data_IF_120245692707
#
_entry.id   IF_120245692707
#
_cell.length_a   1.000
_cell.length_b   1.000
_cell.length_c   1.000
_cell.angle_alpha   90.00
_cell.angle_beta   90.00
_cell.angle_gamma   90.00
#
_symmetry.space_group_name_H-M   'P 1'
#
loop_
_entity.id
_entity.type
_entity.pdbx_description
1 polymer ?
#
# COMPACT_ATOMS: atom_id res chain seq x y z
N UNK A 1 12.39 -11.12 51.77
CA UNK A 1 13.57 -10.69 50.78
C UNK A 1 14.06 -11.41 49.42
N UNK A 2 13.71 -12.54 49.28
CA UNK A 2 14.14 -12.76 47.89
C UNK A 2 13.04 -12.54 46.30
N UNK A 3 12.13 -12.47 47.34
CA UNK A 3 10.71 -12.18 46.83
C UNK A 3 10.74 -10.57 46.19
N UNK A 4 11.41 -9.39 46.77
CA UNK A 4 11.33 -8.33 47.15
C UNK A 4 12.63 -7.74 45.59
N UNK A 5 13.22 -8.52 45.51
CA UNK A 5 14.34 -8.62 44.79
C UNK A 5 14.00 -9.25 43.08
N UNK A 6 13.27 -10.38 42.60
CA UNK A 6 12.53 -10.74 41.73
C UNK A 6 11.90 -10.23 41.04
N UNK A 7 10.99 -9.29 42.08
CA UNK A 7 9.98 -8.22 42.01
C UNK A 7 10.55 -7.24 40.73
N UNK A 8 11.73 -6.59 41.58
CA UNK A 8 12.41 -5.46 41.03
C UNK A 8 13.28 -5.70 39.69
N UNK A 9 13.36 -7.03 39.31
CA UNK A 9 14.36 -7.63 38.30
C UNK A 9 12.81 -7.31 37.48
N UNK A 10 12.12 -7.89 37.31
CA UNK A 10 10.97 -8.27 36.44
C UNK A 10 10.08 -6.65 35.78
N UNK A 11 10.91 -5.99 36.88
CA UNK A 11 9.91 -4.53 36.29
C UNK A 11 10.88 -3.45 35.56
N UNK A 12 11.91 -3.66 36.02
CA UNK A 12 13.19 -3.05 35.05
C UNK A 12 13.25 -3.63 33.83
N UNK A 13 12.85 -5.04 32.88
CA UNK A 13 13.14 -5.80 32.28
C UNK A 13 11.46 -5.11 31.20
N UNK A 14 10.77 -5.56 31.67
CA UNK A 14 9.35 -4.68 31.32
C UNK A 14 9.57 -3.73 30.82
N UNK A 15 10.10 -2.82 31.38
CA UNK A 15 10.16 -1.07 31.36
C UNK A 15 10.92 -0.78 30.25
N UNK A 16 12.03 -1.38 29.75
CA UNK A 16 13.14 -1.78 28.47
C UNK A 16 12.33 -1.93 27.32
N UNK A 17 11.26 -2.98 27.39
CA UNK A 17 10.52 -3.52 26.69
C UNK A 17 9.23 -2.42 25.68
N UNK A 18 8.73 -1.13 26.54
CA UNK A 18 7.49 -0.78 26.40
C UNK A 18 8.18 0.58 26.22
N UNK A 19 9.11 1.27 26.26
CA UNK A 19 9.62 2.12 25.59
C UNK A 19 9.60 2.91 24.58
N UNK A 20 9.52 2.14 23.65
CA UNK A 20 9.33 2.85 22.11
C UNK A 20 8.48 2.27 21.42
N UNK A 21 7.18 3.25 21.32
CA UNK A 21 6.37 3.04 19.87
C UNK A 21 6.44 3.31 18.97
N UNK A 22 6.27 2.65 18.01
CA UNK A 22 6.39 3.11 16.73
C UNK A 22 5.37 2.29 15.55
N UNK A 23 5.30 3.38 14.69
CA UNK A 23 4.50 3.25 13.51
C UNK A 23 4.64 2.96 12.28
N UNK A 24 3.95 1.70 11.49
CA UNK A 24 4.89 1.48 9.74
C UNK A 24 3.22 1.31 9.29
N UNK A 25 2.81 2.35 8.80
CA UNK A 25 1.37 1.88 8.25
C UNK A 25 1.47 2.76 7.22
N UNK A 26 0.47 2.31 5.89
CA UNK A 26 0.30 3.20 4.60
C UNK A 26 -1.14 2.45 4.33
N UNK A 27 -2.12 3.73 3.96
CA UNK A 27 -3.09 3.88 3.72
C UNK A 27 -3.20 3.82 1.76
N UNK A 28 -4.05 3.36 0.80
CA UNK A 28 -3.91 3.42 -0.63
C UNK A 28 -5.55 3.04 -0.77
N UNK A 29 -5.87 4.10 -1.63
CA UNK A 29 -7.14 4.00 -2.73
C UNK A 29 -6.68 4.71 -4.01
N UNK A 30 -7.12 3.51 -4.84
CA UNK A 30 -6.71 3.59 -6.23
C UNK A 30 -7.44 2.38 -7.34
N UNK A 31 -6.47 2.21 -8.27
CA UNK A 31 -7.41 1.37 -9.32
C UNK A 31 -5.91 0.35 -9.90
N UNK A 32 -6.38 -0.85 -9.82
CA UNK A 32 -5.24 -2.07 -10.13
C UNK A 32 -4.81 -1.47 -11.53
N UNK A 33 -3.69 -1.77 -11.95
CA UNK A 33 -3.27 -1.55 -13.42
C UNK A 33 -3.21 -3.25 -14.21
N UNK A 34 -3.05 -3.85 -13.18
CA UNK A 34 -2.63 -5.16 -13.69
C UNK A 34 -3.62 -6.47 -12.74
N UNK A 35 -3.96 -7.35 -14.22
CA UNK A 35 -4.55 -8.62 -12.94
C UNK A 35 -3.36 -9.10 -11.69
N UNK A 36 -3.82 -9.43 -10.64
CA UNK A 36 -3.28 -10.63 -9.81
C UNK A 36 -2.02 -11.55 -9.88
N UNK A 37 -0.92 -11.66 -9.81
CA UNK A 37 -0.11 -12.50 -10.11
C UNK A 37 0.06 -13.28 -8.71
N UNK A 38 0.50 -14.43 -8.84
CA UNK A 38 0.46 -15.58 -7.73
C UNK A 38 2.04 -15.92 -7.22
N UNK A 39 2.71 -15.56 -7.20
CA UNK A 39 4.43 -16.22 -7.11
C UNK A 39 4.43 -16.87 -5.85
N UNK A 40 5.05 -18.28 -5.88
CA UNK A 40 5.53 -19.08 -5.02
C UNK A 40 7.13 -19.51 -5.19
N UNK A 41 7.53 -19.15 -4.14
CA UNK A 41 9.18 -19.63 -4.29
C UNK A 41 9.12 -20.74 -3.49
N UNK A 42 10.44 -21.61 -3.78
CA UNK A 42 10.37 -22.81 -3.12
C UNK A 42 11.13 -22.50 -1.84
N UNK A 43 9.84 -23.11 -0.61
CA UNK A 43 10.70 -23.21 0.88
C UNK A 43 9.88 -21.44 1.42
N UNK A 44 9.11 -21.32 0.61
CA UNK A 44 8.73 -19.67 1.24
C UNK A 44 6.80 -19.68 0.86
N UNK A 45 6.25 -18.92 2.10
CA UNK A 45 4.85 -19.01 1.29
C UNK A 45 4.77 -18.55 -0.03
N UNK A 46 3.32 -18.98 -0.31
CA UNK A 46 2.98 -18.02 -1.96
C UNK A 46 2.37 -16.56 -1.37
N UNK A 47 2.75 -15.35 -2.11
CA UNK A 47 2.24 -13.97 -2.40
C UNK A 47 1.49 -13.85 -3.49
N UNK A 48 0.35 -13.39 -3.45
CA UNK A 48 -0.20 -12.24 -4.56
C UNK A 48 0.17 -11.09 -4.93
N UNK A 49 0.42 -10.72 -6.02
CA UNK A 49 1.50 -9.17 -6.09
C UNK A 49 0.22 -8.76 -7.50
N UNK A 50 0.55 -7.68 -6.63
CA UNK A 50 -0.55 -7.08 -8.31
C UNK A 50 0.35 -5.48 -8.30
N UNK A 51 -0.01 -4.11 -8.78
CA UNK A 51 -0.13 -2.70 -9.17
C UNK A 51 -1.35 -2.13 -9.04
N UNK A 52 -0.93 -1.12 -8.41
CA UNK A 52 -2.40 -0.01 -7.73
C UNK A 52 -1.65 1.49 -8.20
N UNK A 53 -2.64 2.16 -8.92
CA UNK A 53 -2.65 3.03 -9.45
C UNK A 53 -2.86 4.43 -8.76
N UNK A 54 -2.62 5.51 -7.89
CA UNK A 54 -2.94 6.48 -7.10
C UNK A 54 -2.72 7.45 -7.92
N UNK A 55 -3.58 8.38 -7.95
CA UNK A 55 -3.63 9.50 -9.36
C UNK A 55 -3.95 10.70 -8.30
N UNK A 56 -2.76 12.12 -8.27
CA UNK A 56 -2.65 12.88 -7.83
C UNK A 56 -2.92 14.28 -8.97
N UNK A 57 -3.84 15.27 -8.58
CA UNK A 57 -4.29 16.33 -9.45
C UNK A 57 -3.98 17.46 -9.00
N UNK A 58 -3.08 18.43 -9.51
CA UNK A 58 -2.74 19.68 -8.89
C UNK A 58 -2.85 20.34 -10.21
N UNK A 59 -3.03 22.04 -9.62
CA UNK A 59 -3.50 23.16 -10.48
C UNK A 59 -2.15 23.74 -10.93
N UNK A 60 -1.42 23.87 -11.75
CA UNK A 60 -0.36 24.61 -12.64
C UNK A 60 -0.53 26.12 -12.61
N UNK A 61 -0.10 26.69 -11.46
CA UNK A 61 0.16 28.14 -11.56
C UNK A 61 -0.28 28.58 -9.96
N UNK A 62 0.43 29.91 -9.49
CA UNK A 62 0.45 30.23 -8.34
C UNK A 62 -0.37 31.13 -8.15
N UNK A 63 -2.04 31.26 -8.64
CA UNK A 63 -3.02 31.90 -8.49
C UNK A 63 -3.90 31.28 -7.01
N UNK A 64 -3.85 31.73 -5.96
CA UNK A 64 -5.42 31.74 -5.57
C UNK A 64 -6.53 32.13 -5.76
N UNK A 65 -6.99 31.28 -6.39
CA UNK A 65 -8.10 31.45 -7.05
C UNK A 65 -9.34 30.49 -6.36
N UNK A 66 -10.69 31.11 -6.13
CA UNK A 66 -11.28 30.70 -5.17
C UNK A 66 -12.27 29.49 -5.45
N UNK A 67 -13.05 28.80 -4.66
CA UNK A 67 -13.51 27.50 -5.75
C UNK A 67 -14.22 27.70 -7.23
N UNK A 68 -15.20 28.48 -7.07
CA UNK A 68 -15.63 28.84 -8.65
C UNK A 68 -14.79 29.06 -10.17
N UNK A 69 -13.11 29.71 -9.55
CA UNK A 69 -12.60 29.41 -10.57
C UNK A 69 -11.84 28.06 -11.23
N UNK A 70 -11.67 27.48 -9.94
CA UNK A 70 -11.57 25.67 -10.44
C UNK A 70 -12.20 25.37 -11.22
N UNK A 71 -13.40 25.26 -11.49
CA UNK A 71 -14.43 24.26 -12.20
C UNK A 71 -13.73 25.15 -13.53
N UNK A 72 -13.83 26.45 -13.94
CA UNK A 72 -13.29 27.27 -15.15
C UNK A 72 -11.95 26.86 -15.68
N UNK A 73 -11.10 26.52 -14.09
CA UNK A 73 -9.70 26.24 -14.96
C UNK A 73 -10.14 25.18 -15.44
N UNK A 74 -10.58 23.74 -15.04
CA UNK A 74 -10.57 22.33 -15.56
C UNK A 74 -11.02 22.32 -16.67
N UNK A 75 -11.98 23.34 -17.35
CA UNK A 75 -12.28 23.51 -18.57
C UNK A 75 -11.13 23.99 -19.81
N UNK A 76 -10.54 25.07 -19.06
CA UNK A 76 -8.89 25.56 -19.73
C UNK A 76 -7.60 24.65 -19.65
N UNK A 77 -7.81 23.39 -19.11
CA UNK A 77 -6.64 22.69 -19.48
C UNK A 77 -5.43 23.07 -18.66
N UNK A 78 -5.40 23.78 -17.68
CA UNK A 78 -4.42 24.42 -16.10
C UNK A 78 -4.20 23.31 -15.18
N UNK A 79 -4.34 21.96 -15.24
CA UNK A 79 -5.02 21.11 -14.33
C UNK A 79 -4.02 19.75 -14.43
N UNK A 80 -2.23 19.55 -14.20
CA UNK A 80 -1.76 18.90 -13.93
C UNK A 80 -1.84 17.44 -13.03
N UNK A 81 -1.51 15.82 -13.66
CA UNK A 81 -1.90 15.02 -12.99
C UNK A 81 -0.76 14.01 -12.95
N UNK A 82 -0.68 13.48 -11.79
CA UNK A 82 0.59 12.33 -11.61
C UNK A 82 -0.24 11.10 -11.17
N UNK A 83 0.19 10.32 -11.85
CA UNK A 83 -0.10 8.75 -11.00
C UNK A 83 0.93 8.00 -10.90
N UNK A 84 0.91 7.52 -9.59
CA UNK A 84 2.08 6.72 -8.89
C UNK A 84 1.54 5.43 -8.72
N UNK A 85 2.44 4.75 -9.25
CA UNK A 85 2.57 3.22 -8.85
C UNK A 85 3.09 2.56 -7.84
N UNK A 86 2.19 1.79 -6.88
CA UNK A 86 2.76 1.09 -5.71
C UNK A 86 2.55 -0.26 -5.96
N UNK A 87 3.79 -1.43 -5.61
CA UNK A 87 3.22 -2.24 -5.52
C UNK A 87 3.19 -3.22 -4.80
N UNK A 88 2.12 -3.78 -4.34
CA UNK A 88 1.33 -4.29 -3.23
C UNK A 88 1.78 -5.75 -3.56
N UNK A 89 2.24 -6.17 -2.02
CA UNK A 89 1.86 -7.66 -1.68
C UNK A 89 1.08 -8.48 -0.58
N UNK A 90 0.38 -9.64 -1.00
CA UNK A 90 -0.26 -10.19 -0.34
C UNK A 90 0.12 -11.56 0.38
N UNK A 91 0.42 -11.44 1.83
CA UNK A 91 1.38 -12.68 1.89
C UNK A 91 -0.18 -13.43 2.99
N UNK A 92 -0.75 -12.47 3.70
CA UNK A 92 -1.80 -13.67 4.83
C UNK A 92 -2.62 -14.40 3.62
N UNK A 93 -2.70 -15.43 4.31
CA UNK A 93 -3.81 -16.68 3.64
C UNK A 93 -4.70 -16.72 2.99
N UNK A 94 -5.95 -16.48 3.83
CA UNK A 94 -7.17 -15.98 3.21
C UNK A 94 -7.15 -14.64 2.85
N UNK A 95 -6.63 -13.68 2.67
CA UNK A 95 -6.46 -12.43 1.87
C UNK A 95 -5.83 -12.74 0.75
N UNK A 96 -4.93 -13.48 0.54
CA UNK A 96 -4.12 -13.97 -0.76
C UNK A 96 -5.05 -14.15 -1.68
N UNK A 97 -5.99 -15.22 -1.24
CA UNK A 97 -6.40 -16.17 -2.05
C UNK A 97 -7.74 -15.36 -2.56
N UNK A 98 -8.51 -14.45 -1.49
CA UNK A 98 -9.68 -13.99 -1.97
C UNK A 98 -9.10 -12.49 -3.25
N UNK A 99 -7.90 -12.16 -3.01
CA UNK A 99 -7.18 -10.75 -3.66
C UNK A 99 -6.92 -11.34 -4.63
N UNK A 100 -6.23 -12.76 -5.19
CA UNK A 100 -5.90 -13.53 -6.26
C UNK A 100 -7.40 -13.78 -6.83
N UNK A 101 -8.04 -14.06 -6.74
CA UNK A 101 -9.32 -14.74 -7.29
C UNK A 101 -10.12 -13.27 -7.69
N UNK A 102 -10.56 -12.19 -7.10
CA UNK A 102 -11.59 -11.32 -7.04
C UNK A 102 -11.08 -9.89 -7.78
N UNK A 103 -9.50 -9.47 -7.72
CA UNK A 103 -9.02 -8.39 -7.83
C UNK A 103 -8.91 -8.10 -9.32
N UNK A 104 -8.85 -7.79 -10.24
CA UNK A 104 -8.52 -7.25 -11.12
C UNK A 104 -8.44 -6.34 -12.02
N UNK A 105 -7.46 -5.87 -13.02
CA UNK A 105 -7.38 -4.62 -14.08
C UNK A 105 -8.24 -3.93 -13.77
N UNK A 106 -8.21 -2.31 -13.20
CA UNK A 106 -10.01 -1.91 -13.16
C UNK A 106 -10.06 -1.63 -12.34
N UNK A 107 -9.94 -2.38 -11.39
CA UNK A 107 -11.04 -2.74 -10.09
C UNK A 107 -10.55 -1.72 -8.69
N UNK A 108 -11.04 -0.69 -8.51
CA UNK A 108 -11.06 0.40 -7.35
C UNK A 108 -11.20 0.05 -5.79
N UNK A 109 -9.62 -0.67 -5.59
CA UNK A 109 -9.79 -0.91 -4.11
C UNK A 109 -8.52 -0.39 -3.17
N UNK A 110 -9.59 -0.05 -1.90
CA UNK A 110 -8.81 0.50 -0.69
C UNK A 110 -8.06 -0.47 0.18
N UNK A 111 -6.47 -0.09 0.06
CA UNK A 111 -5.50 -1.28 0.63
C UNK A 111 -4.96 -0.73 1.84
N UNK A 112 -4.56 -1.43 2.78
CA UNK A 112 -4.20 -0.97 4.52
C UNK A 112 -3.19 -1.81 4.48
N UNK A 113 -1.71 -1.83 5.01
CA UNK A 113 -0.46 -2.11 5.19
C UNK A 113 -0.03 -1.74 5.76
N UNK A 114 1.74 -2.21 5.56
CA UNK A 114 2.76 -1.46 6.37
C UNK A 114 3.89 -1.36 4.53
N UNK A 115 4.51 -0.64 4.87
CA UNK A 115 5.80 -0.52 3.62
C UNK A 115 6.98 -1.36 4.16
N UNK A 116 7.79 -1.90 3.06
CA UNK A 116 8.81 -2.82 3.07
C UNK A 116 9.56 -2.56 2.17
N UNK A 117 10.92 -2.23 2.55
CA UNK A 117 12.16 -1.86 1.97
C UNK A 117 12.94 -3.45 1.64
N UNK A 118 12.48 -4.43 0.87
CA UNK A 118 13.13 -5.44 0.38
C UNK A 118 14.22 -5.21 -0.32
N UNK A 119 15.37 -5.88 -0.33
CA UNK A 119 16.78 -6.23 -1.30
C UNK A 119 16.26 -7.22 -1.73
N UNK A 120 16.93 -7.72 -3.28
CA UNK A 120 17.00 -8.30 -4.54
C UNK A 120 18.14 -8.14 -4.82
N UNK A 121 18.80 -9.50 -5.21
CA UNK A 121 19.81 -9.35 -6.20
C UNK A 121 19.44 -9.70 -7.13
N UNK A 122 19.86 -8.56 -8.45
CA UNK A 122 19.35 -8.81 -9.77
C UNK A 122 20.55 -10.10 -10.43
N UNK A 123 20.48 -10.27 -11.93
CA UNK A 123 20.80 -11.46 -12.94
C UNK A 123 22.08 -10.79 -12.56
N UNK A 124 22.68 -9.61 -12.92
CA UNK A 124 24.02 -9.10 -12.78
C UNK A 124 24.85 -8.83 -11.36
N UNK A 125 24.09 -9.84 -10.23
CA UNK A 125 25.02 -9.98 -8.72
C UNK A 125 24.65 -8.09 -8.09
N UNK A 126 24.43 -7.23 -8.69
CA UNK A 126 23.83 -6.17 -7.70
C UNK A 126 22.66 -6.19 -6.92
N UNK A 127 23.09 -5.54 -5.88
CA UNK A 127 22.09 -5.77 -4.81
C UNK A 127 21.17 -4.33 -5.18
N UNK A 128 19.84 -4.61 -5.32
CA UNK A 128 18.64 -3.82 -5.59
C UNK A 128 17.30 -3.31 -4.95
N UNK A 129 17.22 -2.25 -4.18
CA UNK A 129 16.11 -2.19 -3.62
C UNK A 129 14.82 -2.15 -3.92
N UNK A 130 13.91 -3.08 -3.19
CA UNK A 130 12.57 -3.20 -4.66
C UNK A 130 11.42 -2.39 -3.36
N UNK A 131 10.89 -1.93 -3.08
CA UNK A 131 10.11 -1.09 -2.16
C UNK A 131 8.26 -1.93 -2.59
N UNK A 132 7.68 -2.32 -1.67
CA UNK A 132 6.77 -2.96 -1.71
C UNK A 132 5.79 -2.43 -0.69
N UNK A 133 4.60 -2.45 -0.55
CA UNK A 133 3.56 -2.68 0.14
C UNK A 133 3.11 -3.90 0.78
N UNK A 134 2.93 -4.43 2.17
CA UNK A 134 2.86 -5.61 2.60
C UNK A 134 1.03 -5.08 2.95
N UNK A 135 0.33 -5.67 2.00
CA UNK A 135 -1.29 -5.69 2.69
C UNK A 135 -1.65 -6.42 3.61
N UNK A 136 -2.23 -5.73 4.42
CA UNK A 136 -3.02 -6.56 5.58
C UNK A 136 -4.73 -6.61 5.65
N UNK A 137 -5.05 -5.63 4.74
CA UNK A 137 -6.87 -5.33 4.49
C UNK A 137 -6.72 -4.84 3.16
N UNK A 138 -7.91 -5.21 2.76
CA UNK A 138 -8.16 -5.22 1.03
C UNK A 138 -9.74 -4.94 0.75
N UNK A 139 -10.24 -3.92 0.79
CA UNK A 139 -11.16 -3.15 0.68
C UNK A 139 -12.23 -3.33 -0.60
N UNK A 140 -12.77 -3.87 -1.36
CA UNK A 140 -13.24 -3.59 -2.75
C UNK A 140 -14.39 -2.89 -2.79
N UNK A 141 -14.16 -1.53 -3.95
CA UNK A 141 -15.16 -1.06 -4.22
C UNK A 141 -16.02 -0.30 -5.03
N UNK A 142 -15.37 -1.39 -6.37
CA UNK A 142 -15.42 -1.59 -7.47
C UNK A 142 -15.10 -2.74 -8.36
N UNK A 143 -15.41 -3.28 -9.56
CA UNK A 143 -14.81 -4.53 -9.98
C UNK A 143 -14.25 -3.90 -11.35
N UNK A 144 -13.85 -2.88 -11.30
CA UNK A 144 -13.63 -2.31 -12.90
C UNK A 144 -14.11 -2.09 -13.81
N UNK A 145 -15.55 -2.96 -14.10
CA UNK A 145 -16.66 -2.42 -14.80
C UNK A 145 -16.81 -1.18 -15.36
N UNK A 146 -16.88 -0.96 -16.51
CA UNK A 146 -16.78 0.71 -16.47
C UNK A 146 -18.06 0.82 -17.03
N UNK A 147 -19.16 0.96 -16.05
CA UNK A 147 -20.88 1.00 -16.27
C UNK A 147 -20.63 2.24 -17.51
N UNK A 148 -20.61 1.54 -19.17
CA UNK A 148 -21.36 2.56 -19.58
C UNK A 148 -22.96 3.07 -19.39
N UNK A 149 -22.55 4.31 -19.25
CA UNK A 149 -23.79 5.58 -19.30
C UNK A 149 -24.22 4.88 -19.86
N UNK A 150 -25.60 4.11 -20.21
CA UNK A 150 -26.89 4.40 -21.54
C UNK A 150 -27.38 6.02 -21.12
#
# INVERSE_FOLDING_TARGET
>A
QVLRQFVRHDSDTVNSLVLERSMNRVQLLGRVGQDPIMRQVEGKNPVTIFSLATNEMWRTGDSEVGQGALLLLCTLGDISQKTTWHRISVFRPGLRDVTYQYVRKGSRIFVEGKIDYGEYTDKNNVRRQATTIIADNVIFLSDGSVREKV
#
